data_IF_421833612490
#
_entry.id   IF_421833612490
#
_cell.length_a   1.000
_cell.length_b   1.000
_cell.length_c   1.000
_cell.angle_alpha   90.00
_cell.angle_beta   90.00
_cell.angle_gamma   90.00
#
_symmetry.space_group_name_H-M   'P 1'
#
loop_
_entity.id
_entity.type
_entity.pdbx_description
1 polymer ?
#
# COMPACT_ATOMS: atom_id res chain seq x y z
N UNK A 1 -1.34 8.72 -20.91
CA UNK A 1 -1.18 7.60 -19.95
C UNK A 1 -0.09 7.35 -19.72
N UNK A 2 0.19 7.12 -18.61
CA UNK A 2 1.62 6.48 -17.96
C UNK A 2 1.63 4.88 -17.67
N UNK A 3 2.62 4.10 -18.21
CA UNK A 3 1.94 2.53 -18.50
C UNK A 3 3.52 2.28 -18.02
N UNK A 4 3.96 1.39 -16.74
CA UNK A 4 5.33 0.17 -16.73
C UNK A 4 5.09 -0.31 -17.97
N UNK A 5 6.65 -0.92 -18.15
CA UNK A 5 7.10 -1.90 -19.41
C UNK A 5 6.64 -3.11 -18.67
N UNK A 6 6.19 -3.76 -17.58
CA UNK A 6 5.24 -5.11 -17.52
C UNK A 6 4.16 -4.84 -16.59
N UNK A 7 3.74 -3.82 -17.39
CA UNK A 7 1.75 -3.44 -16.93
C UNK A 7 1.34 -3.39 -18.47
N UNK A 8 0.16 -4.51 -18.65
CA UNK A 8 -0.58 -4.39 -20.31
C UNK A 8 -2.47 -3.89 -20.06
N UNK A 9 -2.66 -2.94 -20.91
CA UNK A 9 -4.12 -2.31 -20.90
C UNK A 9 -4.66 -3.57 -21.56
N UNK A 10 -5.75 -4.36 -21.51
CA UNK A 10 -6.99 -5.23 -22.24
C UNK A 10 -7.05 -4.53 -23.28
N UNK A 11 -7.54 -5.14 -24.45
CA UNK A 11 -7.78 -4.53 -25.84
C UNK A 11 -9.18 -3.67 -25.36
N UNK A 12 -9.64 -2.76 -26.06
CA UNK A 12 -10.69 -1.94 -26.29
C UNK A 12 -10.21 -0.85 -25.02
N UNK A 13 -9.64 -0.27 -24.56
CA UNK A 13 -9.70 0.49 -23.38
C UNK A 13 -9.33 1.52 -23.86
N UNK A 14 -8.94 1.88 -25.24
CA UNK A 14 -9.10 3.41 -26.28
C UNK A 14 -10.46 3.82 -26.25
N UNK A 15 -11.44 3.14 -26.99
CA UNK A 15 -12.44 3.09 -27.18
C UNK A 15 -13.62 3.09 -26.02
N UNK A 16 -13.14 2.51 -25.01
CA UNK A 16 -13.54 3.17 -24.05
C UNK A 16 -13.33 4.28 -22.88
N UNK A 17 -12.16 5.01 -22.83
CA UNK A 17 -12.14 6.21 -22.76
C UNK A 17 -12.42 7.09 -23.31
N UNK A 18 -12.50 7.03 -25.21
CA UNK A 18 -12.84 8.02 -25.76
C UNK A 18 -14.51 7.81 -25.73
N UNK A 19 -15.28 7.18 -25.19
CA UNK A 19 -16.58 7.14 -25.16
C UNK A 19 -17.02 7.78 -24.00
N UNK A 20 -15.98 7.88 -22.86
CA UNK A 20 -16.20 8.20 -21.34
C UNK A 20 -15.94 9.36 -20.75
N UNK A 21 -14.10 10.16 -21.57
CA UNK A 21 -13.67 11.44 -21.62
C UNK A 21 -14.64 12.68 -21.82
N UNK A 22 -15.30 12.87 -21.00
CA UNK A 22 -15.77 14.40 -21.20
C UNK A 22 -14.51 15.61 -21.25
N UNK A 23 -15.09 16.62 -21.59
CA UNK A 23 -14.72 18.25 -21.74
C UNK A 23 -13.57 18.41 -20.15
N UNK A 24 -14.58 18.68 -19.42
CA UNK A 24 -13.74 18.45 -18.26
C UNK A 24 -13.01 17.51 -17.40
N UNK A 25 -13.22 16.53 -17.54
CA UNK A 25 -12.44 15.27 -17.10
C UNK A 25 -10.70 15.65 -17.15
N UNK A 26 -10.39 15.47 -16.05
CA UNK A 26 -8.84 15.78 -15.79
C UNK A 26 -7.75 14.26 -15.70
N UNK A 27 -8.63 13.54 -14.73
CA UNK A 27 -7.96 12.26 -14.22
C UNK A 27 -9.28 11.07 -14.44
N UNK A 28 -8.71 10.16 -14.65
CA UNK A 28 -9.11 8.79 -14.70
C UNK A 28 -8.48 7.51 -13.77
N UNK A 29 -9.56 7.01 -13.21
CA UNK A 29 -9.27 5.91 -11.93
C UNK A 29 -9.83 4.62 -12.68
N UNK A 30 -9.03 3.61 -12.95
CA UNK A 30 -9.60 2.15 -13.65
C UNK A 30 -8.92 1.41 -12.83
N UNK A 31 -9.42 0.09 -13.40
CA UNK A 31 -8.94 -1.08 -12.82
C UNK A 31 -7.49 -1.46 -12.79
N UNK A 32 -7.21 -1.73 -11.70
CA UNK A 32 -5.87 -2.48 -11.89
C UNK A 32 -5.26 -3.88 -11.40
N UNK A 33 -5.08 -4.89 -12.20
CA UNK A 33 -4.91 -6.42 -11.12
C UNK A 33 -3.32 -6.02 -11.38
N UNK A 34 -3.18 -5.73 -9.80
CA UNK A 34 -2.12 -5.64 -9.35
C UNK A 34 -1.30 -7.16 -9.79
N UNK A 35 -1.87 -8.34 -8.98
CA UNK A 35 -1.69 -9.34 -8.98
C UNK A 35 -2.67 -10.62 -9.69
N UNK A 36 -2.06 -11.26 -10.56
CA UNK A 36 -2.67 -12.88 -11.20
C UNK A 36 -2.39 -14.15 -10.46
N UNK A 37 -3.08 -15.15 -11.23
CA UNK A 37 -2.48 -15.92 -10.61
C UNK A 37 -2.04 -16.57 -12.37
N UNK A 38 -1.72 -18.55 -12.57
CA UNK A 38 -0.96 -18.97 -13.03
C UNK A 38 -1.97 -19.04 -14.31
N UNK A 39 -3.28 -18.21 -14.17
CA UNK A 39 -4.50 -18.59 -15.52
C UNK A 39 -4.71 -17.13 -15.48
N UNK A 40 -3.86 -16.03 -15.54
CA UNK A 40 -4.41 -15.05 -15.64
C UNK A 40 -5.55 -14.16 -14.63
N UNK A 41 -5.83 -15.12 -13.61
CA UNK A 41 -7.24 -14.36 -12.88
C UNK A 41 -6.62 -13.55 -11.78
N UNK A 42 -7.31 -12.33 -11.42
CA UNK A 42 -7.09 -11.19 -10.59
C UNK A 42 -6.93 -12.02 -9.25
N UNK A 43 -6.15 -12.04 -8.19
CA UNK A 43 -5.87 -12.09 -7.08
C UNK A 43 -5.87 -10.79 -6.31
N UNK A 44 -5.40 -9.86 -6.60
CA UNK A 44 -5.19 -8.31 -6.12
C UNK A 44 -5.64 -7.43 -6.91
N UNK A 45 -6.90 -6.81 -6.74
CA UNK A 45 -7.15 -5.73 -7.56
C UNK A 45 -7.70 -4.58 -6.70
N UNK A 46 -7.29 -3.52 -7.43
CA UNK A 46 -7.69 -1.71 -6.96
C UNK A 46 -8.08 -1.08 -8.05
N UNK A 47 -8.03 0.45 -8.01
CA UNK A 47 -8.05 1.39 -9.14
C UNK A 47 -6.52 2.27 -8.69
N UNK A 48 -6.89 2.61 -9.94
CA UNK A 48 -4.88 3.48 -10.43
C UNK A 48 -5.44 3.96 -11.45
N UNK A 49 -4.39 5.50 -11.81
CA UNK A 49 -5.35 6.84 -12.11
C UNK A 49 -4.02 7.37 -12.95
N UNK A 50 -3.23 6.62 -13.11
CA UNK A 50 -2.34 7.13 -14.38
C UNK A 50 -2.75 7.88 -16.06
N UNK A 51 -3.82 8.05 -16.16
CA UNK A 51 -4.61 8.22 -17.40
C UNK A 51 -5.07 9.35 -16.79
N UNK A 52 -4.50 10.80 -17.05
CA UNK A 52 -4.49 11.90 -16.83
C UNK A 52 -4.46 13.11 -18.09
N UNK A 53 -5.09 14.36 -18.00
CA UNK A 53 -4.62 15.37 -19.36
C UNK A 53 -3.38 15.84 -19.03
N UNK A 54 -2.88 15.91 -20.70
CA UNK A 54 -1.51 16.02 -21.00
C UNK A 54 -0.97 17.09 -19.51
N UNK A 55 -1.39 18.44 -19.76
CA UNK A 55 -0.71 19.38 -18.85
C UNK A 55 -1.85 19.64 -17.66
N UNK A 56 -0.84 20.24 -16.56
CA UNK A 56 -1.48 20.57 -15.06
C UNK A 56 -1.25 18.96 -14.38
N UNK A 57 -0.61 18.45 -14.47
CA UNK A 57 0.28 17.18 -13.56
C UNK A 57 1.79 17.57 -14.06
N UNK A 58 2.42 17.24 -12.66
CA UNK A 58 3.37 16.99 -12.50
C UNK A 58 3.81 15.29 -11.64
N UNK A 59 5.01 14.74 -12.12
CA UNK A 59 5.30 13.50 -11.33
C UNK A 59 6.47 13.87 -10.52
N UNK A 60 5.90 13.48 -8.88
CA UNK A 60 7.13 13.78 -7.65
C UNK A 60 7.12 12.11 -7.11
N UNK A 61 8.62 12.72 -6.38
CA UNK A 61 8.77 11.41 -5.88
C UNK A 61 10.00 10.44 -6.65
N UNK A 62 11.44 9.84 -6.21
CA UNK A 62 12.10 9.78 -6.76
C UNK A 62 12.12 8.15 -7.10
N UNK A 63 10.97 7.91 -6.32
CA UNK A 63 10.45 6.33 -6.10
C UNK A 63 9.35 6.25 -5.32
N UNK A 64 8.26 5.36 -6.22
CA UNK A 64 6.99 5.21 -5.85
C UNK A 64 5.99 6.94 -6.46
N UNK A 65 6.75 6.57 -7.35
CA UNK A 65 6.34 8.32 -8.08
C UNK A 65 4.94 8.25 -8.05
N UNK A 66 4.52 9.70 -7.61
CA UNK A 66 3.16 10.23 -7.40
C UNK A 66 2.70 11.26 -8.90
N UNK A 67 1.66 11.08 -8.88
CA UNK A 67 0.81 12.26 -10.30
C UNK A 67 0.44 13.15 -9.20
N UNK A 68 0.75 14.50 -9.02
CA UNK A 68 0.90 15.33 -8.49
C UNK A 68 -0.14 16.49 -9.44
N UNK A 69 -1.35 16.94 -8.93
CA UNK A 69 -1.74 17.87 -10.04
C UNK A 69 -1.54 19.14 -9.25
N UNK A 70 -1.57 20.05 -10.29
CA UNK A 70 -1.34 21.49 -10.42
C UNK A 70 -2.51 22.36 -10.98
N UNK A 71 -3.89 21.46 -11.01
CA UNK A 71 -5.02 22.19 -11.36
C UNK A 71 -6.01 21.96 -10.70
N UNK A 72 -6.97 22.10 -10.91
CA UNK A 72 -8.48 21.92 -10.22
C UNK A 72 -8.52 19.99 -10.50
N UNK A 73 -9.25 19.34 -10.42
CA UNK A 73 -8.99 17.86 -10.83
C UNK A 73 -10.43 17.51 -10.48
N UNK A 74 -11.17 17.07 -11.99
CA UNK A 74 -12.77 16.39 -12.54
C UNK A 74 -12.03 14.85 -12.49
N UNK A 75 -12.29 14.16 -11.50
CA UNK A 75 -12.25 12.70 -11.73
C UNK A 75 -13.02 11.53 -11.79
N UNK A 76 -12.93 10.87 -12.85
CA UNK A 76 -14.01 9.85 -13.32
C UNK A 76 -13.24 8.87 -13.13
N UNK A 77 -14.27 7.68 -13.02
CA UNK A 77 -14.08 6.39 -12.75
C UNK A 77 -14.77 5.39 -13.80
N UNK A 78 -13.77 4.42 -14.71
CA UNK A 78 -14.07 3.52 -15.71
C UNK A 78 -13.41 2.52 -15.33
N UNK A 79 -14.27 1.79 -15.00
CA UNK A 79 -14.52 0.13 -14.14
C UNK A 79 -13.54 -1.18 -15.35
N UNK A 80 -14.30 -0.90 -16.56
CA UNK A 80 -13.98 -1.26 -17.77
C UNK A 80 -12.44 -1.54 -18.23
N UNK A 81 -11.95 0.10 -18.40
CA UNK A 81 -10.60 -0.12 -18.42
C UNK A 81 -9.59 -0.99 -17.65
N UNK A 82 -9.27 -2.02 -17.79
CA UNK A 82 -8.51 -2.82 -17.39
C UNK A 82 -6.99 -3.18 -17.51
N UNK A 83 -5.70 -2.60 -16.70
CA UNK A 83 -4.63 -2.64 -16.82
C UNK A 83 -4.33 -4.10 -15.88
N UNK A 84 -3.46 -5.61 -16.42
CA UNK A 84 -2.84 -6.62 -16.16
C UNK A 84 -1.31 -5.89 -15.87
N UNK A 85 -0.95 -6.44 -14.49
CA UNK A 85 0.50 -6.08 -14.34
C UNK A 85 1.24 -7.59 -14.55
N UNK A 86 1.97 -7.70 -14.59
CA UNK A 86 3.11 -8.78 -14.97
C UNK A 86 4.67 -8.46 -14.48
N UNK A 87 5.07 -8.59 -13.21
CA UNK A 87 6.32 -8.22 -12.60
C UNK A 87 7.25 -8.92 -13.02
N UNK A 88 8.82 -8.60 -13.28
CA UNK A 88 9.83 -8.72 -13.48
C UNK A 88 10.08 -9.19 -12.24
N UNK A 89 10.29 -10.60 -12.23
CA UNK A 89 10.59 -11.29 -10.96
C UNK A 89 12.01 -11.19 -10.83
N UNK A 90 12.81 -10.88 -11.81
CA UNK A 90 14.35 -10.62 -12.07
C UNK A 90 14.93 -9.20 -11.27
N UNK A 91 13.82 -8.44 -11.50
CA UNK A 91 14.19 -6.67 -11.33
C UNK A 91 14.70 -6.52 -10.13
N UNK A 92 15.85 -6.10 -10.05
CA UNK A 92 16.75 -5.82 -8.59
C UNK A 92 16.10 -4.59 -7.89
N UNK A 93 16.04 -4.90 -6.72
CA UNK A 93 15.30 -3.69 -5.66
C UNK A 93 16.33 -2.60 -4.83
N UNK A 94 17.42 -2.84 -5.43
CA UNK A 94 19.25 -3.00 -4.80
C UNK A 94 18.85 -1.32 -4.72
N UNK A 95 18.28 -0.25 -5.85
CA UNK A 95 18.67 1.02 -5.64
C UNK A 95 17.13 1.74 -4.95
N UNK A 96 15.76 0.98 -4.45
CA UNK A 96 14.98 1.39 -3.68
C UNK A 96 15.42 2.34 -1.93
N UNK A 97 16.15 1.35 -1.25
CA UNK A 97 16.66 2.26 -0.06
C UNK A 97 17.59 3.16 -0.20
N UNK A 98 18.86 3.38 -1.09
CA UNK A 98 19.27 5.09 -1.09
C UNK A 98 18.50 5.77 -1.44
N UNK A 99 17.58 5.46 -2.82
CA UNK A 99 16.10 6.76 -3.41
C UNK A 99 15.87 6.87 -2.34
N UNK A 100 15.17 6.41 -1.48
CA UNK A 100 14.04 6.79 -0.29
C UNK A 100 14.66 7.16 0.79
N UNK A 101 16.12 6.98 1.14
CA UNK A 101 16.85 7.66 2.42
C UNK A 101 17.37 9.05 1.94
N UNK A 102 17.77 9.22 0.55
CA UNK A 102 17.87 10.62 -0.60
C UNK A 102 16.18 11.24 -0.16
N UNK A 103 15.47 10.90 -0.56
CA UNK A 103 14.18 11.14 -0.85
C UNK A 103 13.39 12.10 0.66
N UNK A 104 13.71 11.28 1.32
CA UNK A 104 13.13 11.93 2.85
C UNK A 104 14.40 12.42 3.72
N UNK A 105 15.78 12.86 3.10
CA UNK A 105 16.79 13.67 3.21
C UNK A 105 15.89 14.88 3.20
N UNK A 106 15.66 14.90 1.30
CA UNK A 106 15.34 16.06 0.68
C UNK A 106 13.91 16.33 0.90
N UNK A 107 13.39 15.64 1.88
CA UNK A 107 11.62 16.04 2.05
C UNK A 107 11.04 15.59 3.08
N UNK A 108 12.03 15.89 4.84
CA UNK A 108 11.69 15.10 6.23
C UNK A 108 10.38 15.48 6.29
N UNK A 109 9.56 15.94 6.18
CA UNK A 109 7.71 16.28 6.30
C UNK A 109 7.31 15.66 5.36
N UNK A 110 7.76 14.93 4.08
CA UNK A 110 7.05 13.92 3.50
C UNK A 110 6.58 12.44 4.04
N UNK A 111 5.33 11.85 4.50
CA UNK A 111 4.89 11.19 5.37
C UNK A 111 4.59 9.96 4.21
N UNK A 112 4.28 9.46 3.10
CA UNK A 112 4.42 9.17 2.04
C UNK A 112 5.75 8.24 1.91
N UNK A 113 6.83 9.19 2.27
CA UNK A 113 8.16 8.46 1.54
C UNK A 113 9.30 8.08 2.86
N UNK A 114 8.58 8.66 4.31
CA UNK A 114 8.88 8.64 5.34
C UNK A 114 8.80 6.91 5.63
N UNK A 115 6.79 6.52 5.30
CA UNK A 115 6.68 5.27 5.59
C UNK A 115 7.20 4.38 4.41
N UNK A 116 7.23 4.84 3.24
CA UNK A 116 8.53 3.53 2.15
C UNK A 116 9.67 3.21 3.03
N UNK A 117 10.42 4.43 3.08
CA UNK A 117 11.67 3.79 4.43
C UNK A 117 11.75 2.76 5.25
N UNK A 118 10.79 3.26 5.94
CA UNK A 118 10.32 2.35 7.56
C UNK A 118 10.23 1.30 7.06
N UNK A 119 9.38 1.07 5.37
CA UNK A 119 8.96 -0.63 5.22
C UNK A 119 10.84 -0.80 4.68
N UNK A 120 10.92 -0.28 4.18
CA UNK A 120 12.23 -0.92 3.15
C UNK A 120 13.72 -1.10 4.19
N UNK A 121 13.70 -0.50 5.08
CA UNK A 121 14.39 -0.90 6.28
C UNK A 121 13.93 -1.89 6.64
N UNK A 122 12.59 -2.29 6.71
CA UNK A 122 12.69 -3.75 7.53
C UNK A 122 12.61 -4.69 6.42
N UNK A 123 12.25 -4.44 5.47
CA UNK A 123 13.01 -5.52 4.26
C UNK A 123 13.94 -5.97 3.95
N UNK A 124 14.90 -5.31 4.18
CA UNK A 124 16.84 -5.39 4.64
C UNK A 124 17.13 -5.16 5.92
N UNK A 125 16.09 -5.81 6.66
CA UNK A 125 16.11 -6.54 8.26
C UNK A 125 17.04 -5.24 8.93
N UNK A 126 16.76 -4.04 8.75
CA UNK A 126 17.30 -3.09 9.69
C UNK A 126 16.51 -2.90 10.60
N UNK A 127 15.77 -3.67 11.76
CA UNK A 127 14.40 -3.27 12.56
C UNK A 127 14.51 -2.31 13.39
N UNK A 128 15.66 -1.87 13.75
CA UNK A 128 15.52 -0.62 14.23
C UNK A 128 15.78 0.66 13.66
N UNK A 129 16.39 0.86 12.64
CA UNK A 129 16.22 2.25 11.76
C UNK A 129 14.67 1.77 11.28
N UNK A 130 14.22 0.82 11.12
CA UNK A 130 12.45 0.62 10.16
C UNK A 130 11.53 1.11 11.45
N UNK A 131 11.83 0.90 13.10
CA UNK A 131 10.85 1.36 13.94
C UNK A 131 10.87 2.90 14.08
N UNK A 132 12.35 3.44 14.14
CA UNK A 132 12.42 4.98 14.38
C UNK A 132 12.11 6.02 12.72
N UNK A 133 12.31 4.94 12.02
CA UNK A 133 11.82 6.24 10.98
C UNK A 133 10.16 6.21 11.04
N UNK A 134 9.44 4.68 11.20
CA UNK A 134 8.18 4.48 11.26
C UNK A 134 7.51 5.31 12.35
N UNK A 135 7.85 5.40 13.55
CA UNK A 135 7.41 6.38 14.85
C UNK A 135 7.76 7.84 14.33
N UNK A 136 8.81 7.95 13.62
CA UNK A 136 9.16 9.55 13.07
C UNK A 136 7.65 10.17 12.32
N UNK A 137 7.31 8.90 11.03
CA UNK A 137 6.15 9.21 10.16
C UNK A 137 4.79 9.23 11.14
N UNK A 138 4.51 8.45 11.98
CA UNK A 138 3.21 8.74 13.18
C UNK A 138 3.36 10.10 13.55
N UNK A 139 4.02 10.36 13.85
CA UNK A 139 4.23 12.09 14.71
C UNK A 139 4.70 13.17 13.82
N UNK A 140 4.24 12.66 12.20
CA UNK A 140 4.14 14.02 11.08
C UNK A 140 2.67 14.65 11.51
N UNK A 141 2.66 15.74 11.18
CA UNK A 141 0.82 16.03 11.14
C UNK A 141 0.41 15.61 9.77
N UNK A 142 1.35 16.15 8.35
CA UNK A 142 1.09 14.99 7.17
C UNK A 142 0.54 13.78 7.56
N UNK A 143 0.59 13.11 7.97
CA UNK A 143 0.31 11.40 8.40
C UNK A 143 -0.99 11.35 8.35
N UNK A 144 -1.90 11.83 7.99
CA UNK A 144 -3.29 12.06 8.53
C UNK A 144 -4.18 10.71 7.68
N UNK A 145 -3.69 10.04 6.79
CA UNK A 145 -4.31 8.73 6.36
C UNK A 145 -4.54 7.58 7.51
N UNK A 146 -5.38 7.05 8.22
CA UNK A 146 -5.38 5.93 8.88
C UNK A 146 -4.65 4.56 8.56
N UNK A 147 -5.31 4.09 7.47
CA UNK A 147 -4.49 3.06 6.92
C UNK A 147 -3.10 2.96 6.33
N UNK A 148 -2.32 4.15 5.77
CA UNK A 148 -1.38 4.04 6.60
C UNK A 148 -0.54 4.34 7.55
N UNK A 149 -1.31 4.96 8.39
CA UNK A 149 -0.82 4.97 9.82
C UNK A 149 -0.52 3.57 10.76
N UNK A 150 -2.22 2.61 10.57
CA UNK A 150 -2.28 1.65 11.10
C UNK A 150 -1.53 0.82 10.19
N UNK A 151 -0.93 0.67 8.87
CA UNK A 151 0.30 -0.19 7.87
C UNK A 151 1.23 -0.06 8.51
N UNK A 152 2.00 1.39 8.96
CA UNK A 152 3.16 1.54 9.74
C UNK A 152 3.47 1.34 11.30
N UNK A 153 2.14 0.84 11.96
CA UNK A 153 2.00 0.79 13.50
C UNK A 153 2.30 -1.10 13.05
N UNK A 154 1.82 -1.60 11.86
CA UNK A 154 1.76 -3.19 11.73
C UNK A 154 3.14 -3.34 11.71
N UNK A 155 4.18 -2.86 10.65
CA UNK A 155 5.14 -2.62 10.60
C UNK A 155 6.43 -2.43 11.42
N UNK A 156 6.21 -2.14 12.84
CA UNK A 156 6.58 -1.43 13.86
C UNK A 156 6.50 -3.46 14.35
N UNK A 157 5.46 -3.33 14.70
CA UNK A 157 4.96 -4.77 15.29
C UNK A 157 6.00 -6.03 14.66
N UNK A 158 5.82 -6.17 13.88
CA UNK A 158 6.70 -6.99 12.77
C UNK A 158 8.00 -7.04 12.90
N UNK A 159 8.87 -5.57 13.11
CA UNK A 159 10.25 -5.77 13.43
C UNK A 159 10.21 -6.02 14.98
N UNK A 160 9.93 -5.60 16.01
CA UNK A 160 9.63 -6.24 17.06
C UNK A 160 9.51 -7.40 17.17
N UNK A 161 8.70 -8.05 16.35
CA UNK A 161 8.22 -9.39 16.64
C UNK A 161 9.77 -10.38 15.75
N UNK A 162 10.06 -9.81 15.08
CA UNK A 162 11.46 -10.51 14.28
C UNK A 162 12.97 -10.24 15.54
N UNK A 163 12.39 -8.97 16.35
CA UNK A 163 13.66 -9.09 17.26
C UNK A 163 13.19 -10.02 18.18
N UNK A 164 12.45 -10.28 18.76
CA UNK A 164 11.75 -11.48 19.97
C UNK A 164 11.42 -10.71 20.26
N UNK A 165 11.09 -9.12 20.38
CA UNK A 165 10.35 -8.43 21.86
C UNK A 165 8.90 -8.75 21.38
N UNK A 166 8.32 -9.63 21.94
CA UNK A 166 6.68 -10.34 21.71
C UNK A 166 5.86 -9.12 22.52
N UNK A 167 6.04 -8.22 23.31
CA UNK A 167 4.96 -7.69 23.94
C UNK A 167 4.90 -6.50 23.66
N UNK A 168 6.51 -5.91 22.77
CA UNK A 168 5.92 -4.32 22.40
C UNK A 168 5.23 -5.10 20.68
N UNK A 169 5.52 -6.08 20.04
CA UNK A 169 4.96 -6.69 18.85
C UNK A 169 3.39 -6.19 19.34
N UNK A 170 3.05 -7.17 20.52
CA UNK A 170 1.68 -6.95 20.72
C UNK A 170 0.81 -5.98 20.47
N UNK A 171 1.42 -4.74 21.89
CA UNK A 171 1.65 -3.66 21.69
C UNK A 171 0.91 -2.28 20.14
N UNK A 172 2.07 -2.87 19.59
CA UNK A 172 1.47 -2.19 18.37
C UNK A 172 1.07 -2.54 17.11
N UNK A 173 0.56 -3.82 17.38
CA UNK A 173 -0.67 -4.68 16.35
C UNK A 173 -1.66 -4.25 17.14
N UNK A 174 -2.02 -4.20 18.47
CA UNK A 174 -3.48 -3.33 19.17
C UNK A 174 -3.78 -2.14 19.08
N UNK A 175 -2.08 -1.41 18.84
CA UNK A 175 -2.80 0.27 18.25
C UNK A 175 -2.68 0.65 16.54
N UNK A 176 -2.47 -0.69 15.89
CA UNK A 176 -2.42 -0.55 14.37
C UNK A 176 -4.54 -0.73 14.36
N UNK A 177 -4.55 -2.30 15.30
CA UNK A 177 -6.48 -2.43 15.71
C UNK A 177 -7.00 -1.16 15.68
N UNK A 178 -6.71 -0.25 16.65
CA UNK A 178 -7.53 0.81 17.61
C UNK A 178 -7.35 1.86 16.37
N UNK A 179 -6.17 2.09 15.67
CA UNK A 179 -6.01 3.08 14.57
C UNK A 179 -6.75 2.57 13.31
N UNK A 180 -7.39 2.01 12.74
CA UNK A 180 -7.97 1.48 11.87
C UNK A 180 -8.78 -0.01 12.14
N UNK A 181 -9.58 0.24 12.89
CA UNK A 181 -10.28 -1.45 13.00
C UNK A 181 -10.88 -2.18 11.91
N UNK A 182 -11.40 -1.36 10.84
CA UNK A 182 -12.00 -2.24 9.76
C UNK A 182 -10.94 -2.70 8.92
N UNK A 183 -9.61 -2.17 8.68
CA UNK A 183 -8.49 -3.25 8.00
C UNK A 183 -8.00 -4.73 9.00
N UNK A 184 -8.20 -6.05 8.17
CA UNK A 184 -8.33 -7.15 8.51
C UNK A 184 -6.77 -7.48 9.06
N UNK A 185 -5.27 -7.14 8.31
CA UNK A 185 -4.11 -6.85 8.42
C UNK A 185 -3.40 -7.29 9.79
N UNK A 186 -4.20 -6.03 10.65
CA UNK A 186 -3.17 -6.09 11.80
C UNK A 186 -3.86 -7.22 12.84
N UNK A 187 -5.25 -7.36 12.69
CA UNK A 187 -6.16 -8.91 13.12
C UNK A 187 -5.13 -10.35 13.40
N UNK A 188 -4.62 -10.23 11.63
CA UNK A 188 -3.87 -11.51 11.30
C UNK A 188 -2.54 -11.78 11.91
N UNK A 189 -1.96 -10.74 12.01
CA UNK A 189 -0.74 -10.77 12.43
C UNK A 189 -0.37 -10.64 14.06
N UNK A 190 -1.71 -10.44 14.55
CA UNK A 190 -1.66 -10.57 15.81
C UNK A 190 -2.29 -12.03 16.26
N UNK A 191 -3.09 -13.00 15.24
CA UNK A 191 -3.00 -14.16 15.69
C UNK A 191 -1.83 -14.90 15.93
N UNK A 192 -1.23 -14.52 14.55
CA UNK A 192 -0.10 -15.33 14.05
C UNK A 192 1.02 -15.47 14.97
N UNK A 193 1.25 -13.86 15.67
CA UNK A 193 1.66 -13.91 16.85
C UNK A 193 1.53 -14.46 18.01
N UNK A 194 0.29 -14.22 18.21
CA UNK A 194 -0.47 -15.40 19.62
C UNK A 194 -0.32 -17.14 18.96
N UNK A 195 -0.17 -17.37 17.89
CA UNK A 195 -0.20 -18.85 17.16
C UNK A 195 1.51 -19.09 17.65
N UNK A 196 2.33 -18.08 17.27
CA UNK A 196 3.62 -18.68 17.77
C UNK A 196 4.33 -18.64 19.38
N UNK A 197 2.98 -18.11 20.34
CA UNK A 197 3.40 -17.79 21.48
C UNK A 197 2.57 -18.95 22.46
N UNK A 198 1.84 -20.02 21.69
CA UNK A 198 0.96 -20.90 22.23
C UNK A 198 -0.43 -20.32 22.98
N UNK A 199 -0.33 -19.13 22.25
CA UNK A 199 -1.90 -18.66 22.79
C UNK A 199 -3.10 -18.71 22.19
N UNK A 200 -3.56 -20.16 22.16
CA UNK A 200 -4.91 -20.85 21.63
C UNK A 200 -6.90 -19.68 21.30
N UNK A 201 -6.52 -19.45 22.48
CA UNK A 201 -7.83 -18.85 22.87
C UNK A 201 -7.18 -17.63 22.30
N UNK A 202 -6.73 -17.43 22.28
CA UNK A 202 -6.41 -15.58 21.42
C UNK A 202 -6.19 -15.87 19.76
N UNK A 203 -5.85 -16.54 19.65
CA UNK A 203 -5.68 -17.16 18.25
C UNK A 203 -7.11 -16.58 17.64
N UNK A 204 -8.32 -17.75 18.43
CA UNK A 204 -9.28 -17.98 17.44
C UNK A 204 -10.10 -16.98 17.80
N UNK A 205 -10.14 -15.98 18.98
CA UNK A 205 -10.14 -14.49 19.34
C UNK A 205 -9.83 -13.50 17.82
N UNK A 206 -8.64 -13.22 17.60
CA UNK A 206 -8.55 -12.51 16.87
C UNK A 206 -8.39 -13.03 15.32
N UNK A 207 -8.72 -14.36 14.80
CA UNK A 207 -8.95 -15.05 13.51
C UNK A 207 -10.23 -14.72 13.36
N UNK A 208 -11.30 -14.87 14.38
CA UNK A 208 -12.50 -14.70 14.22
C UNK A 208 -13.10 -13.02 13.84
N UNK A 209 -12.21 -12.21 14.61
CA UNK A 209 -12.48 -10.79 14.32
C UNK A 209 -11.55 -10.15 12.90
N UNK A 210 -10.90 -11.26 12.32
CA UNK A 210 -10.16 -10.49 10.72
C UNK A 210 -11.33 -10.45 10.26
N UNK A 211 -12.04 -12.44 10.51
CA UNK A 211 -13.33 -12.55 9.22
C UNK A 211 -14.29 -12.08 8.82
N UNK A 212 -14.90 -11.34 10.23
CA UNK A 212 -15.63 -10.85 10.53
C UNK A 212 -15.54 -9.22 9.80
N UNK A 213 -14.46 -8.99 9.30
CA UNK A 213 -14.04 -8.01 8.67
C UNK A 213 -14.89 -7.74 7.28
N UNK A 214 -15.66 -7.34 6.53
CA UNK A 214 -16.56 -6.93 5.30
C UNK A 214 -15.82 -6.48 4.36
N UNK A 215 -14.71 -5.65 4.69
CA UNK A 215 -14.56 -4.58 4.12
C UNK A 215 -13.63 -4.74 2.63
N UNK A 216 -13.92 -3.86 1.52
CA UNK A 216 -13.71 -4.39 0.07
C UNK A 216 -13.45 -3.24 -0.88
N UNK A 217 -12.87 -2.15 0.01
CA UNK A 217 -12.49 -1.31 -0.55
C UNK A 217 -10.46 -1.47 -0.60
N UNK A 218 -10.02 -2.52 -1.48
CA UNK A 218 -8.68 -2.52 -1.11
C UNK A 218 -7.51 -1.76 -2.06
N UNK A 219 -6.76 -1.42 -0.69
CA UNK A 219 -6.06 -0.13 -0.95
C UNK A 219 -4.30 -1.09 -1.72
N UNK A 220 -3.32 -0.02 -2.24
CA UNK A 220 -1.91 -0.81 -1.61
C UNK A 220 -1.11 -1.00 -0.45
N UNK A 221 -1.67 -0.93 0.31
CA UNK A 221 -1.51 -0.88 1.75
C UNK A 221 -1.63 -2.74 2.04
N UNK A 222 -3.07 -3.05 1.59
CA UNK A 222 -3.57 -4.26 1.93
C UNK A 222 -2.86 -5.20 1.56
N UNK A 223 -2.44 -6.35 2.56
CA UNK A 223 -1.28 -7.59 2.12
C UNK A 223 -2.47 -8.92 1.86
N UNK A 224 -3.53 -8.95 2.64
CA UNK A 224 -3.79 -10.11 3.41
C UNK A 224 -5.36 -10.24 2.65
N UNK A 225 -6.07 -9.44 1.73
CA UNK A 225 -7.36 -9.86 1.32
C UNK A 225 -7.48 -10.65 -0.03
N UNK A 226 -5.76 -11.21 -0.28
CA UNK A 226 -5.77 -12.44 -1.29
C UNK A 226 -5.82 -14.06 -0.38
N UNK A 227 -6.31 -14.29 0.87
CA UNK A 227 -6.11 -15.30 1.44
C UNK A 227 -7.83 -15.92 1.58
N UNK A 228 -8.65 -15.16 1.11
CA UNK A 228 -10.24 -15.42 0.90
C UNK A 228 -10.98 -16.79 -0.14
#
# INVERSE_FOLDING_TARGET
ICIDLDEILLPGWRKILEQNWKEDTTRVYYTYNWKLDNNNRPLVTFYTDKIHKRNGYKWTHPVHEVLTPMIIEHKIIIKDIILNHYPDLNKSRSNYLPLLEMSVKESPNDDRNMHYLGREYMYHQKYNEAIDILIKHLNLKTATWKDERAASMRFIGRCYNYLERYDEAILWYKKAIKEAPYLRDPYVELALLYHKLNKNNKVIYYTNKALSIKNKDMTYINEIFSWD
#
